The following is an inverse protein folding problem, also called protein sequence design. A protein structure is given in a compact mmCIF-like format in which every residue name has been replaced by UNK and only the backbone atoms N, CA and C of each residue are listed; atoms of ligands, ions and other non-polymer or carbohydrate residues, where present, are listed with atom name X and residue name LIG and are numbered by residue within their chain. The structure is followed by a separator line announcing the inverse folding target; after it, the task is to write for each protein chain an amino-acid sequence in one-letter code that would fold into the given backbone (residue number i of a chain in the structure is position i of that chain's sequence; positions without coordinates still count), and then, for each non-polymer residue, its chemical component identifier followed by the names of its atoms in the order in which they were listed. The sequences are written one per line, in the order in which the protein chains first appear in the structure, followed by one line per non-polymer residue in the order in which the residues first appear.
data_IF_389169179037
#
_entry.id   IF_389169179037
#
_cell.length_a   1.000
_cell.length_b   1.000
_cell.length_c   1.000
_cell.angle_alpha   90.00
_cell.angle_beta   90.00
_cell.angle_gamma   90.00
#
_symmetry.space_group_name_H-M   'P 1'
#
loop_
_entity.id
_entity.type
_entity.pdbx_description
1 polymer ?
#
# COMPACT_ATOMS: atom_id res chain seq x y z
N UNK A 1 10.45 -12.42 1.22
CA UNK A 1 10.66 -11.30 1.68
C UNK A 1 10.02 -10.23 1.39
N UNK A 2 8.98 -9.26 2.63
CA UNK A 2 8.93 -8.19 1.85
C UNK A 2 9.38 -7.21 0.76
N UNK A 3 8.93 -6.86 -0.30
CA UNK A 3 9.25 -6.11 -1.27
C UNK A 3 9.31 -4.23 -0.43
N UNK A 4 9.96 -3.86 -0.09
CA UNK A 4 10.00 -2.57 0.50
C UNK A 4 10.12 -1.70 -1.09
N UNK A 5 8.65 -1.19 -1.50
CA UNK A 5 8.76 -0.23 -2.59
C UNK A 5 8.71 0.98 -2.27
N UNK A 6 9.19 1.73 -3.87
CA UNK A 6 10.11 3.34 -3.09
C UNK A 6 8.66 3.99 -3.16
N UNK A 7 7.14 4.16 -3.71
CA UNK A 7 6.46 4.84 -4.35
C UNK A 7 5.19 4.53 -3.62
N UNK A 8 4.08 5.70 -3.32
CA UNK A 8 2.53 5.16 -3.41
C UNK A 8 2.43 4.54 -4.64
N UNK A 9 1.56 3.84 -4.82
CA UNK A 9 1.25 2.90 -6.52
C UNK A 9 0.43 4.27 -6.97
N UNK A 10 -0.47 4.98 -6.32
CA UNK A 10 -1.54 5.69 -6.66
C UNK A 10 -0.98 7.14 -6.90
N UNK A 11 -0.55 7.96 -5.91
CA UNK A 11 -0.52 9.53 -5.99
C UNK A 11 1.66 9.59 -6.67
N UNK A 12 2.17 8.77 -6.30
CA UNK A 12 3.63 8.55 -6.76
C UNK A 12 4.46 9.17 -6.05
N UNK A 13 4.01 9.95 -4.35
CA UNK A 13 4.53 10.22 -3.19
C UNK A 13 6.02 9.30 -3.00
N UNK A 14 7.25 9.77 -2.46
CA UNK A 14 8.24 8.71 -2.11
C UNK A 14 8.06 8.42 -0.90
N UNK A 15 8.09 6.85 -0.36
CA UNK A 15 7.96 6.23 0.44
C UNK A 15 9.05 5.51 0.78
N UNK A 16 10.39 5.76 1.36
CA UNK A 16 11.33 5.39 1.40
C UNK A 16 11.24 4.17 2.38
N UNK A 17 12.33 3.64 2.78
CA UNK A 17 12.03 2.44 3.56
C UNK A 17 11.69 3.11 5.27
N UNK A 18 12.46 4.35 5.27
CA UNK A 18 12.38 4.62 6.68
C UNK A 18 11.06 5.24 6.74
N UNK A 19 9.79 5.32 6.06
CA UNK A 19 8.84 6.05 6.18
C UNK A 19 7.86 5.93 7.03
N UNK A 20 6.76 6.40 7.51
CA UNK A 20 5.95 6.02 8.60
C UNK A 20 4.88 6.41 7.86
N UNK A 21 4.80 7.20 6.62
CA UNK A 21 3.32 6.84 6.17
C UNK A 21 2.90 5.90 4.88
N UNK A 22 3.82 4.92 5.33
CA UNK A 22 3.70 3.87 3.71
C UNK A 22 3.03 3.08 4.22
N UNK A 23 1.50 2.39 3.58
CA UNK A 23 1.05 0.81 3.99
C UNK A 23 0.65 -0.07 2.56
N UNK A 24 0.42 -0.86 3.51
CA UNK A 24 0.10 -2.49 2.68
C UNK A 24 -0.95 -3.23 2.95
N UNK A 25 -1.20 -3.57 1.63
CA UNK A 25 -2.10 -4.86 1.28
C UNK A 25 -1.33 -6.29 1.45
N UNK A 26 -2.04 -6.84 1.90
CA UNK A 26 -1.47 -8.66 2.38
C UNK A 26 -0.72 -8.83 0.55
N UNK A 27 -0.97 -8.49 -0.38
CA UNK A 27 -0.01 -8.78 -1.67
C UNK A 27 0.70 -7.53 -2.00
N UNK A 28 1.16 -6.94 -0.32
CA UNK A 28 2.76 -5.85 -0.62
C UNK A 28 2.39 -4.86 -1.86
N UNK A 29 1.23 -4.23 -2.45
CA UNK A 29 0.93 -3.10 -2.66
C UNK A 29 0.78 -1.78 -2.19
N UNK A 30 1.66 -0.99 -2.22
CA UNK A 30 1.99 0.20 -1.67
C UNK A 30 1.43 1.61 -1.68
N UNK A 31 0.98 1.96 -0.15
CA UNK A 31 -0.21 3.41 -0.56
C UNK A 31 0.31 3.82 0.43
N UNK A 32 0.81 5.32 0.00
CA UNK A 32 0.77 6.23 1.39
C UNK A 32 -0.52 6.20 1.79
N UNK A 33 -0.18 6.52 3.76
CA UNK A 33 -1.45 6.79 4.39
C UNK A 33 -2.58 7.08 3.89
N UNK A 34 -2.40 8.91 3.72
CA UNK A 34 -4.03 9.12 3.03
C UNK A 34 -4.56 8.77 1.68
N UNK A 35 -3.44 8.04 0.82
CA UNK A 35 -4.40 7.36 -0.02
C UNK A 35 -5.27 5.94 0.24
N UNK A 36 -4.61 5.14 1.46
CA UNK A 36 -4.84 4.16 1.80
C UNK A 36 -6.05 4.48 2.65
N UNK A 37 -6.33 5.22 3.50
CA UNK A 37 -7.43 5.44 4.24
C UNK A 37 -8.37 6.48 4.22
N UNK A 38 -7.97 7.86 3.54
CA UNK A 38 -8.84 8.39 2.94
C UNK A 38 -9.46 8.68 1.29
N UNK A 39 -8.47 8.12 0.63
CA UNK A 39 -8.85 7.64 -0.85
C UNK A 39 -9.45 6.44 -0.88
N UNK A 40 -9.07 5.37 -0.56
CA UNK A 40 -9.47 4.11 -0.99
C UNK A 40 -9.76 3.35 0.46
N UNK A 41 -10.14 4.38 1.80
CA UNK A 41 -11.12 3.55 2.46
C UNK A 41 -10.98 2.28 2.63
N UNK A 42 -9.30 2.44 3.23
CA UNK A 42 -8.91 1.21 3.86
C UNK A 42 -9.15 -0.52 3.29
N UNK A 43 -9.71 -0.25 1.87
CA UNK A 43 -9.26 -0.94 0.91
C UNK A 43 -8.98 -1.11 -0.58
N UNK A 44 -7.77 -2.12 -0.79
CA UNK A 44 -6.71 -2.52 -1.99
C UNK A 44 -7.66 -2.69 -2.91
N UNK A 45 -7.33 -1.28 -3.39
CA UNK A 45 -8.51 -1.42 -5.21
C UNK A 45 -7.85 -2.83 -5.89
N UNK A 46 -7.05 -3.70 -5.68
CA UNK A 46 -6.51 -4.97 -6.27
C UNK A 46 -7.11 -5.92 -5.85
N UNK A 47 -7.07 -6.25 -4.45
CA UNK A 47 -7.27 -7.72 -4.03
C UNK A 47 -8.62 -7.11 -2.78
N UNK A 48 -9.19 -6.26 -2.35
CA UNK A 48 -9.93 -6.00 -1.54
C UNK A 48 -9.56 -5.98 -0.15
N UNK A 49 -8.24 -6.69 0.53
CA UNK A 49 -7.47 -6.41 1.61
C UNK A 49 -7.91 -5.02 2.45
N UNK A 50 -7.57 -5.24 3.70
CA UNK A 50 -7.08 -4.01 4.14
C UNK A 50 -5.91 -3.05 4.37
N UNK A 51 -5.24 -2.51 4.80
CA UNK A 51 -4.52 -2.00 5.00
C UNK A 51 -3.57 -2.04 6.30
N UNK A 52 -2.25 -2.07 6.42
CA UNK A 52 -0.74 -2.04 7.42
C UNK A 52 -0.17 -1.43 7.49
N UNK A 53 0.63 -0.22 8.42
CA UNK A 53 2.47 0.48 8.24
C UNK A 53 2.48 -0.94 7.81
N UNK A 54 3.28 -0.60 7.14
CA UNK A 54 4.67 -1.13 6.51
C UNK A 54 6.01 -0.90 7.46
N UNK A 55 6.44 -2.64 7.46
CA UNK A 55 7.56 -2.05 8.60
C UNK A 55 8.35 -1.81 8.14
N UNK A 56 9.35 -1.24 8.96
CA UNK A 56 10.55 -0.56 8.33
C UNK A 56 11.87 -1.40 8.36
N UNK A 57 12.61 -1.95 7.37
CA UNK A 57 13.77 -2.44 7.26
C UNK A 57 15.16 -2.36 8.27
N UNK A 58 15.49 -2.48 9.12
CA UNK A 58 16.87 -2.48 9.64
C UNK A 58 18.04 -1.51 9.00
N UNK A 59 18.71 -0.59 9.17
CA UNK A 59 19.88 -0.33 8.34
C UNK A 59 20.89 -1.40 7.72
N UNK A 60 21.01 -2.04 9.07
CA UNK A 60 22.28 -3.36 8.77
C UNK A 60 21.33 -4.27 7.80
N UNK A 61 20.11 -4.38 7.84
CA UNK A 61 19.67 -5.63 6.72
C UNK A 61 19.22 -4.85 5.62
N UNK A 62 19.47 -3.53 5.25
CA UNK A 62 19.39 -2.85 3.60
C UNK A 62 20.77 -3.15 3.16
N UNK A 63 21.94 -3.38 3.64
CA UNK A 63 22.79 -3.45 2.75
C UNK A 63 22.63 -4.85 1.73
N UNK A 64 22.49 -5.81 3.09
CA UNK A 64 22.27 -7.37 1.86
C UNK A 64 20.75 -7.41 1.19
N UNK A 65 19.91 -6.36 1.59
CA UNK A 65 18.77 -6.79 1.39
C UNK A 65 18.16 -5.19 1.37
N UNK A 66 18.61 -4.91 0.48
CA UNK A 66 18.14 -3.51 0.13
C UNK A 66 16.95 -3.32 -0.42
N UNK A 67 16.39 -2.00 -0.31
CA UNK A 67 14.65 -1.72 -1.16
C UNK A 67 14.79 -1.52 -2.32
N UNK A 68 13.64 -1.60 -3.36
CA UNK A 68 13.07 -2.20 -4.22
C UNK A 68 13.51 -0.81 -4.97
N UNK A 69 14.06 -0.61 -5.94
CA UNK A 69 14.40 0.44 -6.62
C UNK A 69 12.88 0.56 -8.39
N UNK A 70 12.77 0.04 -8.07
CA UNK A 70 11.54 -0.59 -9.03
C UNK A 70 10.33 0.77 -8.85
N UNK A 71 9.75 1.51 -9.23
CA UNK A 71 9.04 2.62 -9.05
C UNK A 71 7.48 1.75 -9.84
N UNK A 72 6.52 1.72 -9.29
CA UNK A 72 5.17 1.15 -9.75
C UNK A 72 4.25 2.23 -9.23
N UNK A 73 3.83 3.02 -10.54
CA UNK A 73 2.72 4.15 -11.02
C UNK A 73 1.69 3.07 -11.97
N UNK A 74 0.65 3.11 -10.83
CA UNK A 74 -0.78 2.60 -11.42
C UNK A 74 -1.78 3.10 -10.98
N UNK A 75 -2.55 4.46 -11.32
CA UNK A 75 -3.46 4.74 -10.38
C UNK A 75 -4.83 4.28 -11.07
N UNK A 76 -5.49 3.47 -10.16
CA UNK A 76 -6.63 2.53 -10.29
C UNK A 76 -7.62 3.79 -10.71
N UNK A 77 -8.56 3.97 -11.60
CA UNK A 77 -9.58 4.79 -11.90
C UNK A 77 -10.61 4.65 -10.80
N UNK A 78 -11.37 5.81 -11.00
CA UNK A 78 -12.32 6.21 -9.85
C UNK A 78 -13.26 5.14 -9.68
N UNK A 79 -13.91 4.60 -10.58
CA UNK A 79 -14.85 3.25 -11.41
C UNK A 79 -14.21 1.89 -10.25
N UNK A 80 -13.31 1.73 -10.63
CA UNK A 80 -12.93 0.47 -9.74
C UNK A 80 -12.53 0.86 -8.30
N UNK A 81 -12.30 1.96 -8.13
CA UNK A 81 -11.93 2.29 -6.77
C UNK A 81 -13.32 2.36 -6.27
N UNK A 82 -14.00 3.20 -6.44
CA UNK A 82 -15.62 3.10 -5.79
C UNK A 82 -16.23 1.51 -5.86
N UNK A 83 -15.92 0.67 -6.93
CA UNK A 83 -16.67 -0.11 -6.92
C UNK A 83 -16.06 -1.48 -6.00
N UNK A 84 -14.96 -1.00 -5.93
CA UNK A 84 -14.13 -2.05 -4.68
C UNK A 84 -14.83 -1.63 -2.62
N UNK A 85 -14.51 -0.05 -2.94
CA UNK A 85 -15.50 0.55 -1.33
C UNK A 85 -16.48 0.11 -1.35
N UNK A 86 -17.72 0.27 -2.40
CA UNK A 86 -18.46 -0.32 -1.76
C UNK A 86 -18.88 -1.37 -1.22
N UNK A 87 -18.02 -2.29 -2.23
CA UNK A 87 -18.29 -4.08 -1.78
C UNK A 87 -17.37 -4.37 -0.17
N UNK A 88 -16.33 -3.59 -0.11
CA UNK A 88 -15.80 -4.19 0.76
C UNK A 88 -15.82 -3.44 2.29
N UNK A 89 -15.99 -1.83 2.29
CA UNK A 89 -15.47 -1.13 3.04
C UNK A 89 -16.39 -1.38 4.51
N UNK A 90 -17.82 -1.45 4.46
CA UNK A 90 -18.41 -2.10 5.68
C UNK A 90 -18.55 -3.12 5.82
N UNK A 91 -17.37 -4.53 5.47
CA UNK A 91 -16.88 -5.83 5.48
C UNK A 91 -15.85 -5.98 6.74
N UNK A 92 -15.75 -6.23 7.86
CA UNK A 92 -14.67 -6.08 8.65
C UNK A 92 -13.43 -6.72 7.95
N UNK A 93 -12.31 -6.22 7.72
CA UNK A 93 -11.26 -7.63 7.09
C UNK A 93 -10.67 -9.06 7.19
N UNK A 94 -11.46 -9.54 8.11
CA UNK A 94 -11.42 -10.67 8.51
C UNK A 94 -12.64 -11.55 7.82
N UNK A 95 -13.76 -11.00 7.59
CA UNK A 95 -14.75 -11.24 7.21
C UNK A 95 -14.85 -11.36 4.80
N UNK A 96 -13.76 -10.38 4.99
CA UNK A 96 -13.90 -10.07 3.18
C UNK A 96 -13.50 -11.48 2.52
#
# INVERSE_FOLDING_TARGET
MLEIRPNCEHCGKDLPNSSTEAMICSFECTYCKDCALDLLENVCPSCGGNFQPRPIRPKVMLAKYPASEKQVHLPKNKGKIEKMKVRYRLIKPEKR
#
